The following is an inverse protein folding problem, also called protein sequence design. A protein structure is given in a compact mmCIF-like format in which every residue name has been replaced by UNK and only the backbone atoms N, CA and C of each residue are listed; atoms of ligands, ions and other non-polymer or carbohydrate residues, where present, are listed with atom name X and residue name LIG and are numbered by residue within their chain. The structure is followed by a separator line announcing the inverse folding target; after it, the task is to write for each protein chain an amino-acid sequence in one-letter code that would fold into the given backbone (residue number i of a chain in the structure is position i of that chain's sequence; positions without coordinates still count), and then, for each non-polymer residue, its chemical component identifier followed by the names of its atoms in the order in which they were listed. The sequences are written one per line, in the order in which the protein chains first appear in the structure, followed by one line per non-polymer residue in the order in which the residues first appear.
data_IF_248663249417
#
_entry.id   IF_248663249417
#
_cell.length_a   1.000
_cell.length_b   1.000
_cell.length_c   1.000
_cell.angle_alpha   90.00
_cell.angle_beta   90.00
_cell.angle_gamma   90.00
#
_symmetry.space_group_name_H-M   'P 1'
#
loop_
_entity.id
_entity.type
_entity.pdbx_description
1 polymer ?
#
# COMPACT_ATOMS: atom_id res chain seq x y z
N UNK A 1 -7.05 -8.07 -9.98
CA UNK A 1 -6.36 -9.00 -10.20
C UNK A 1 -6.47 -9.86 -9.93
N UNK A 2 -6.90 -10.12 -8.57
CA UNK A 2 -7.87 -11.07 -7.77
C UNK A 2 -6.56 -12.01 -6.74
N UNK A 3 -6.07 -11.01 -5.93
CA UNK A 3 -5.41 -11.79 -4.86
C UNK A 3 -6.36 -11.38 -3.19
N UNK A 4 -6.19 -12.19 -2.69
CA UNK A 4 -7.06 -12.32 -1.16
C UNK A 4 -6.20 -11.77 -0.15
N UNK A 5 -5.40 -11.15 -0.03
CA UNK A 5 -4.41 -10.34 0.77
C UNK A 5 -3.39 -9.77 0.67
N UNK A 6 -2.82 -8.21 0.87
CA UNK A 6 -1.81 -7.75 0.51
C UNK A 6 -0.84 -7.35 2.18
N UNK A 7 0.29 -7.33 1.25
CA UNK A 7 1.12 -7.09 2.32
C UNK A 7 1.55 -5.46 2.55
N UNK A 8 1.75 -5.01 3.69
CA UNK A 8 1.76 -3.33 3.48
C UNK A 8 3.47 -3.53 4.33
N UNK A 9 4.71 -2.82 3.54
CA UNK A 9 5.50 -2.92 4.23
C UNK A 9 6.28 -1.53 4.45
N UNK A 10 6.62 -1.06 3.32
CA UNK A 10 7.31 0.29 3.34
C UNK A 10 6.45 1.89 3.90
N UNK A 11 5.44 1.74 3.31
CA UNK A 11 4.14 2.79 3.68
C UNK A 11 4.01 2.59 5.43
N UNK A 12 4.15 1.53 5.82
CA UNK A 12 3.83 0.92 7.29
C UNK A 12 5.22 1.68 8.48
N UNK A 13 6.38 1.49 7.44
CA UNK A 13 7.29 2.01 7.76
C UNK A 13 7.74 3.55 7.89
N UNK A 14 6.72 4.02 6.92
CA UNK A 14 7.17 5.69 6.93
C UNK A 14 5.66 5.87 7.83
N UNK A 15 4.83 5.63 8.18
CA UNK A 15 3.91 5.62 8.83
C UNK A 15 4.38 5.76 10.64
N UNK A 16 5.33 4.82 10.32
CA UNK A 16 6.30 4.49 11.99
C UNK A 16 7.17 5.91 12.11
N UNK A 17 8.00 6.13 10.78
CA UNK A 17 8.60 7.91 11.16
C UNK A 17 10.03 7.20 10.04
N UNK A 18 10.04 6.28 8.90
CA UNK A 18 10.79 6.15 8.53
C UNK A 18 11.12 7.36 7.63
N UNK A 19 12.37 7.64 7.15
CA UNK A 19 12.32 8.74 5.85
C UNK A 19 13.20 8.39 5.05
N UNK A 20 13.41 7.05 4.49
CA UNK A 20 13.69 6.40 3.76
C UNK A 20 15.11 6.97 2.84
N UNK A 21 16.03 6.82 4.50
CA UNK A 21 17.22 7.00 4.04
C UNK A 21 18.36 6.18 3.32
N UNK A 22 18.09 5.16 3.43
CA UNK A 22 18.23 3.83 2.45
C UNK A 22 19.79 3.78 3.48
N UNK A 23 19.83 3.79 4.63
CA UNK A 23 21.14 3.40 5.51
C UNK A 23 20.77 1.70 6.34
N UNK A 24 19.85 1.33 6.37
CA UNK A 24 19.19 0.54 6.85
C UNK A 24 20.10 -0.98 7.48
N UNK A 25 20.81 -1.20 5.61
CA UNK A 25 21.90 -2.07 6.42
C UNK A 25 23.01 -1.99 7.47
N UNK A 26 23.17 -0.98 7.22
CA UNK A 26 24.40 -0.38 8.27
C UNK A 26 24.00 -0.52 9.64
N UNK A 27 23.09 -0.72 10.29
CA UNK A 27 22.84 -0.87 11.43
C UNK A 27 22.33 0.49 12.56
N UNK A 28 22.39 1.55 11.41
CA UNK A 28 22.74 3.07 12.20
C UNK A 28 21.42 3.99 12.04
N UNK A 29 20.18 2.98 11.99
CA UNK A 29 18.63 3.93 11.40
C UNK A 29 19.06 5.15 12.46
N UNK A 30 18.81 6.02 11.99
CA UNK A 30 18.50 7.54 12.85
C UNK A 30 17.61 7.51 13.21
N UNK A 31 16.17 6.71 13.20
CA UNK A 31 14.76 6.64 13.06
C UNK A 31 14.63 5.77 14.42
N UNK A 32 15.09 5.02 14.80
CA UNK A 32 15.50 3.59 16.09
C UNK A 32 14.53 2.18 15.25
N UNK A 33 14.27 2.50 13.65
CA UNK A 33 13.06 1.24 13.26
C UNK A 33 14.05 0.28 13.07
N UNK A 34 15.38 0.46 12.06
CA UNK A 34 16.04 -0.40 11.36
C UNK A 34 17.45 -0.69 12.24
N UNK A 35 17.45 -0.74 13.47
CA UNK A 35 18.65 -0.86 14.62
C UNK A 35 18.50 -1.36 15.63
N UNK A 36 19.97 -2.25 16.43
CA UNK A 36 19.43 -2.97 17.50
C UNK A 36 20.56 -2.19 18.32
N UNK A 37 20.78 -0.63 17.88
CA UNK A 37 21.70 -0.31 18.80
C UNK A 37 20.71 0.73 20.40
N UNK A 38 20.50 0.41 20.88
CA UNK A 38 19.72 0.87 22.42
C UNK A 38 19.50 2.35 22.16
N UNK A 39 20.92 2.88 22.09
CA UNK A 39 20.14 4.57 22.02
C UNK A 39 19.90 4.86 20.89
N UNK A 40 19.96 3.93 19.59
CA UNK A 40 18.95 4.54 18.69
C UNK A 40 17.85 3.99 18.74
N UNK A 41 17.47 2.53 18.94
CA UNK A 41 16.17 2.23 19.30
C UNK A 41 15.31 3.20 20.26
N UNK A 42 15.98 3.50 21.16
CA UNK A 42 15.09 4.94 22.02
C UNK A 42 14.41 6.14 21.20
N UNK A 43 14.65 6.28 20.05
CA UNK A 43 14.06 7.37 19.21
C UNK A 43 13.09 6.92 18.67
N UNK A 44 12.75 5.61 18.83
CA UNK A 44 11.47 5.14 18.22
C UNK A 44 10.23 4.99 19.22
N UNK A 45 8.70 5.91 18.98
CA UNK A 45 8.09 5.64 20.30
C UNK A 45 6.99 4.63 19.49
N UNK A 46 6.44 3.26 20.43
CA UNK A 46 5.83 2.53 19.38
C UNK A 46 4.40 3.13 19.62
N UNK A 47 3.89 3.47 20.56
CA UNK A 47 2.44 4.38 21.07
C UNK A 47 1.98 4.85 19.64
N UNK A 48 3.18 6.38 19.51
CA UNK A 48 2.29 7.29 19.06
C UNK A 48 2.78 6.38 17.12
N UNK A 49 3.65 5.69 16.82
CA UNK A 49 4.02 4.50 15.44
C UNK A 49 2.83 3.93 15.41
N UNK A 50 2.34 3.12 16.30
CA UNK A 50 0.97 2.82 16.47
C UNK A 50 -0.56 3.65 15.99
N UNK A 51 -0.35 4.68 16.89
CA UNK A 51 -1.58 5.72 16.27
C UNK A 51 -1.44 6.37 14.99
N UNK A 52 -0.01 6.29 14.28
CA UNK A 52 -0.04 7.09 12.96
C UNK A 52 0.04 5.44 11.96
N UNK A 53 0.05 4.03 12.59
CA UNK A 53 -0.36 3.35 11.64
C UNK A 53 -1.80 2.83 11.65
N UNK A 54 -2.74 3.17 12.55
CA UNK A 54 -4.21 2.44 12.63
C UNK A 54 -4.57 4.24 11.50
N UNK A 55 -4.56 5.06 12.04
CA UNK A 55 -4.69 6.35 11.25
C UNK A 55 -5.04 6.04 9.47
N UNK A 56 -3.06 5.83 9.13
CA UNK A 56 -3.13 5.20 7.64
C UNK A 56 -4.03 3.86 7.23
N UNK A 57 -4.08 3.01 8.37
CA UNK A 57 -5.27 1.96 7.56
C UNK A 57 -6.60 2.49 7.90
N UNK A 58 -6.82 3.18 8.74
CA UNK A 58 -8.12 3.50 8.62
C UNK A 58 -8.56 4.76 7.18
N UNK A 59 -7.51 5.52 7.02
CA UNK A 59 -7.68 6.33 5.74
C UNK A 59 -8.05 5.30 4.47
N UNK A 60 -6.75 4.29 4.39
CA UNK A 60 -7.01 3.58 3.36
C UNK A 60 -8.15 2.85 2.97
N UNK A 61 -8.80 2.09 4.65
CA UNK A 61 -10.22 1.41 4.31
C UNK A 61 -11.55 2.45 3.70
N UNK A 62 -11.32 3.95 4.21
CA UNK A 62 -12.12 4.82 3.23
C UNK A 62 -11.86 5.16 2.18
N UNK A 63 -10.77 5.34 1.78
CA UNK A 63 -10.43 5.87 0.37
C UNK A 63 -10.76 4.38 -0.42
N UNK A 64 -10.94 3.17 -0.04
CA UNK A 64 -11.05 1.72 -1.01
C UNK A 64 -12.39 2.07 -0.95
N UNK A 65 -13.35 1.96 0.10
CA UNK A 65 -15.02 2.26 0.19
C UNK A 65 -15.24 2.98 -0.66
N UNK A 66 -14.39 4.83 -0.79
CA UNK A 66 -14.85 5.52 -1.73
C UNK A 66 -14.77 4.83 -3.27
N UNK A 67 -13.53 4.39 -3.57
CA UNK A 67 -13.05 3.72 -4.89
C UNK A 67 -14.13 2.84 -5.26
N UNK A 68 -14.83 1.77 -4.28
CA UNK A 68 -15.36 0.60 -4.71
C UNK A 68 -17.28 1.16 -4.76
N UNK A 69 -17.68 2.45 -3.95
CA UNK A 69 -18.31 2.65 -4.02
C UNK A 69 -18.88 3.69 -5.65
N UNK A 70 -17.83 4.62 -5.99
CA UNK A 70 -17.77 4.90 -7.39
C UNK A 70 -17.73 4.06 -8.44
N UNK A 71 -17.65 2.71 -8.42
CA UNK A 71 -17.76 1.64 -9.39
C UNK A 71 -18.93 1.05 -9.16
N UNK A 72 -19.93 1.57 -7.89
CA UNK A 72 -20.78 0.42 -7.68
C UNK A 72 -20.87 -0.64 -6.99
N UNK A 73 -19.70 -1.11 -6.26
CA UNK A 73 -19.45 -2.49 -5.96
C UNK A 73 -19.47 -2.41 -4.34
N UNK A 74 -19.64 -3.24 -3.95
CA UNK A 74 -20.39 -3.36 -2.31
C UNK A 74 -19.49 -4.58 -1.51
N UNK A 75 -18.64 -5.50 -2.35
CA UNK A 75 -17.97 -6.20 -1.21
C UNK A 75 -16.82 -6.24 -2.38
N UNK A 76 -15.80 -6.40 -1.40
CA UNK A 76 -14.56 -7.08 -1.66
C UNK A 76 -14.17 -8.19 -2.83
N UNK A 77 -15.01 -9.55 -2.42
CA UNK A 77 -15.46 -10.41 -3.00
C UNK A 77 -15.72 -9.93 -4.83
N UNK A 78 -16.63 -9.23 -4.75
CA UNK A 78 -17.15 -9.08 -5.80
C UNK A 78 -15.85 -7.78 -6.70
N UNK A 79 -14.83 -7.05 -6.48
CA UNK A 79 -13.96 -6.58 -6.79
C UNK A 79 -13.01 -7.85 -7.06
N UNK A 80 -12.94 -8.81 -6.42
CA UNK A 80 -11.86 -9.60 -6.34
C UNK A 80 -11.75 -10.45 -8.08
N UNK A 81 -10.38 -10.22 -9.06
CA UNK A 81 -10.13 -10.52 -10.20
C UNK A 81 -11.63 -10.50 -11.22
N UNK A 82 -12.09 -9.40 -10.85
CA UNK A 82 -12.94 -8.30 -11.34
C UNK A 82 -12.00 -7.69 -12.67
N UNK A 83 -12.46 -7.61 -13.84
CA UNK A 83 -11.49 -7.02 -14.76
C UNK A 83 -12.16 -5.88 -15.58
N UNK A 84 -13.48 -5.94 -15.50
CA UNK A 84 -14.05 -4.76 -16.15
C UNK A 84 -13.95 -3.80 -15.64
N UNK A 85 -13.41 -3.38 -14.23
CA UNK A 85 -13.36 -2.01 -14.08
C UNK A 85 -12.19 -1.80 -13.83
N UNK A 86 -11.09 -2.05 -14.68
CA UNK A 86 -10.00 -1.84 -15.32
C UNK A 86 -9.92 -1.28 -17.12
N UNK A 87 -9.00 -0.62 -17.59
CA UNK A 87 -8.62 0.32 -18.65
C UNK A 87 -7.31 0.37 -18.67
N UNK A 88 -6.63 0.00 -19.43
CA UNK A 88 -4.98 0.49 -20.38
C UNK A 88 -5.21 1.53 -20.82
N UNK A 89 -4.42 2.48 -20.20
CA UNK A 89 -3.92 3.76 -20.85
C UNK A 89 -2.37 3.33 -21.41
N UNK A 90 -1.95 3.31 -22.29
CA UNK A 90 -0.83 3.33 -22.89
C UNK A 90 0.11 1.74 -23.12
N UNK A 91 -0.75 0.96 -23.29
CA UNK A 91 -0.78 -0.12 -23.41
C UNK A 91 -0.90 -0.68 -24.87
N UNK A 92 -0.08 -1.45 -25.54
CA UNK A 92 -0.24 -2.18 -26.40
C UNK A 92 -1.29 -3.42 -26.58
N UNK A 93 -1.89 -3.89 -27.56
CA UNK A 93 -2.82 -4.84 -28.09
C UNK A 93 -2.02 -6.16 -27.43
N UNK A 94 -1.00 -6.27 -27.03
CA UNK A 94 -0.13 -8.36 -26.82
C UNK A 94 -0.90 -7.65 -25.19
N UNK A 95 -0.68 -6.50 -24.38
CA UNK A 95 -0.48 -6.54 -23.60
C UNK A 95 -1.73 -6.57 -22.70
N UNK A 96 -2.46 -5.65 -23.43
CA UNK A 96 -4.17 -5.90 -23.03
C UNK A 96 -4.89 -7.13 -23.43
N UNK A 97 -4.58 -7.63 -24.06
CA UNK A 97 -4.96 -9.13 -24.14
C UNK A 97 -4.37 -10.12 -23.19
N UNK A 98 -3.03 -10.37 -22.94
CA UNK A 98 -2.22 -10.58 -21.28
C UNK A 98 -3.17 -10.52 -20.33
N UNK A 99 -3.52 -9.36 -20.16
CA UNK A 99 -3.79 -8.26 -18.82
C UNK A 99 -5.37 -8.79 -18.81
N UNK A 100 -6.19 -9.08 -20.52
CA UNK A 100 -7.90 -9.37 -19.93
C UNK A 100 -8.64 -8.00 -19.76
N UNK A 101 -7.91 -6.94 -19.71
CA UNK A 101 -8.52 -5.28 -20.00
C UNK A 101 -8.34 -5.04 -21.10
N UNK A 102 -9.78 -3.97 -20.98
CA UNK A 102 -9.71 -3.36 -22.26
C UNK A 102 -8.94 -1.78 -22.72
N UNK A 103 -8.90 -1.21 -23.96
CA UNK A 103 -8.42 0.13 -23.76
C UNK A 103 -9.51 1.27 -22.97
N UNK A 104 -8.45 2.51 -22.47
CA UNK A 104 -9.28 3.63 -22.41
C UNK A 104 -10.22 4.03 -23.09
N UNK A 105 -11.65 4.43 -23.16
CA UNK A 105 -12.21 5.10 -24.12
C UNK A 105 -12.49 4.03 -25.68
N UNK A 106 -12.49 2.72 -25.18
CA UNK A 106 -13.44 1.55 -25.98
C UNK A 106 -14.46 1.21 -25.41
#
# INVERSE_FOLDING_TARGET
MGADAIYIATSALIALGCHLCRTCHSGKCNWGIATQNPELVKRLNPEIGSEHLVNLLTAWNHEIKEMMGGMGINSIEALKGNRLMLRGIGLCDAELKILGISHAGA
#
